data_IF_554546593228
#
_entry.id   IF_554546593228
#
_cell.length_a   1.000
_cell.length_b   1.000
_cell.length_c   1.000
_cell.angle_alpha   90.00
_cell.angle_beta   90.00
_cell.angle_gamma   90.00
#
_symmetry.space_group_name_H-M   'P 1'
#
loop_
_entity.id
_entity.type
_entity.pdbx_description
1 polymer ?
#
# COMPACT_ATOMS: atom_id res chain seq x y z
N UNK A 1 26.61 -19.41 -38.23
CA UNK A 1 27.26 -19.06 -36.87
C UNK A 1 26.38 -17.56 -35.96
N UNK A 2 26.84 -16.21 -36.58
CA UNK A 2 26.14 -14.72 -35.72
C UNK A 2 24.77 -15.04 -35.50
N UNK A 3 23.78 -15.85 -36.66
CA UNK A 3 22.40 -16.02 -36.84
C UNK A 3 22.14 -16.72 -35.48
N UNK A 4 22.69 -17.80 -35.66
CA UNK A 4 22.47 -19.20 -34.26
C UNK A 4 22.39 -18.81 -33.07
N UNK A 5 23.85 -18.27 -32.74
CA UNK A 5 24.56 -17.30 -31.93
C UNK A 5 22.79 -16.25 -31.37
N UNK A 6 23.08 -15.58 -32.40
CA UNK A 6 21.68 -14.63 -31.48
C UNK A 6 20.11 -15.18 -31.38
N UNK A 7 19.99 -16.44 -32.18
CA UNK A 7 18.65 -17.09 -31.70
C UNK A 7 19.13 -17.93 -30.39
N UNK A 8 20.02 -18.38 -30.10
CA UNK A 8 20.23 -19.02 -28.49
C UNK A 8 19.98 -17.96 -27.83
N UNK A 9 20.88 -16.56 -27.58
CA UNK A 9 20.41 -15.74 -27.04
C UNK A 9 19.21 -15.50 -27.02
N UNK A 10 18.52 -14.88 -28.15
CA UNK A 10 16.61 -14.56 -27.51
C UNK A 10 16.24 -15.47 -26.71
N UNK A 11 16.46 -16.97 -27.12
CA UNK A 11 15.84 -18.04 -26.76
C UNK A 11 15.96 -17.78 -25.11
N UNK A 12 17.23 -17.60 -24.93
CA UNK A 12 17.34 -17.73 -23.51
C UNK A 12 16.96 -16.58 -22.48
N UNK A 13 16.74 -15.50 -23.27
CA UNK A 13 16.42 -13.89 -22.50
C UNK A 13 14.80 -14.18 -22.59
N UNK A 14 13.94 -15.09 -23.22
CA UNK A 14 12.37 -15.55 -22.98
C UNK A 14 12.63 -16.36 -22.19
N UNK A 15 13.16 -17.44 -22.47
CA UNK A 15 12.89 -18.32 -21.28
C UNK A 15 13.08 -17.84 -19.75
N UNK A 16 14.17 -17.28 -19.81
CA UNK A 16 14.41 -16.01 -18.53
C UNK A 16 13.62 -14.97 -17.62
N UNK A 17 12.87 -14.28 -18.61
CA UNK A 17 11.60 -13.75 -18.90
C UNK A 17 10.36 -14.42 -18.53
N UNK A 18 10.07 -15.59 -19.11
CA UNK A 18 9.06 -16.51 -18.65
C UNK A 18 9.35 -17.09 -17.67
N UNK A 19 10.10 -17.37 -17.27
CA UNK A 19 10.93 -18.05 -15.70
C UNK A 19 10.41 -16.84 -14.39
N UNK A 20 10.77 -15.88 -14.81
CA UNK A 20 10.96 -14.59 -14.19
C UNK A 20 9.01 -14.44 -13.54
N UNK A 21 8.45 -14.00 -14.80
CA UNK A 21 7.12 -13.70 -14.61
C UNK A 21 6.81 -14.82 -14.24
N UNK A 22 6.55 -16.13 -13.97
CA UNK A 22 5.92 -17.52 -13.78
C UNK A 22 6.21 -17.61 -12.30
N UNK A 23 7.65 -17.02 -11.64
CA UNK A 23 7.72 -17.39 -10.13
C UNK A 23 7.74 -15.83 -9.38
N UNK A 24 7.55 -14.85 -10.22
CA UNK A 24 6.94 -13.59 -9.98
C UNK A 24 6.13 -13.08 -8.07
N UNK A 25 5.57 -14.29 -7.98
CA UNK A 25 5.04 -13.93 -6.42
C UNK A 25 5.71 -14.57 -5.78
N UNK A 26 6.62 -15.58 -5.90
CA UNK A 26 7.63 -16.33 -4.99
C UNK A 26 8.48 -15.19 -4.79
N UNK A 27 9.10 -14.72 -5.88
CA UNK A 27 10.37 -13.48 -5.86
C UNK A 27 9.89 -11.84 -5.02
N UNK A 28 8.35 -12.10 -4.82
CA UNK A 28 8.08 -10.41 -4.60
C UNK A 28 7.72 -10.94 -3.11
N UNK A 29 7.28 -12.29 -2.79
CA UNK A 29 6.91 -12.94 -1.35
C UNK A 29 8.40 -12.76 -0.62
N UNK A 30 9.23 -13.53 -1.12
CA UNK A 30 11.00 -13.21 -0.47
C UNK A 30 11.62 -11.88 -0.49
N UNK A 31 11.37 -11.11 -1.17
CA UNK A 31 11.81 -9.78 -1.38
C UNK A 31 11.21 -9.16 -0.11
N UNK A 32 9.55 -9.38 0.11
CA UNK A 32 9.08 -8.60 0.93
C UNK A 32 9.53 -8.54 2.52
N UNK A 33 9.53 -10.58 2.96
CA UNK A 33 9.81 -11.01 3.79
C UNK A 33 11.48 -10.36 4.00
N UNK A 34 12.06 -10.35 3.41
CA UNK A 34 13.72 -10.24 3.40
C UNK A 34 13.93 -8.75 3.80
N UNK A 35 12.91 -7.52 3.14
CA UNK A 35 12.98 -6.24 3.31
C UNK A 35 12.42 -5.23 4.58
N UNK A 36 10.68 -6.14 5.17
CA UNK A 36 10.23 -5.61 5.84
C UNK A 36 10.60 -5.17 6.94
N UNK A 37 11.82 -5.58 7.87
CA UNK A 37 12.28 -4.76 8.99
C UNK A 37 13.46 -4.39 8.38
N UNK A 38 13.96 -4.17 6.97
CA UNK A 38 15.10 -3.50 7.39
C UNK A 38 15.43 -2.06 6.84
N UNK A 39 14.12 -0.88 7.17
CA UNK A 39 13.58 0.30 6.36
C UNK A 39 13.62 0.12 5.57
N UNK A 40 13.38 -0.49 4.12
CA UNK A 40 13.29 -0.36 2.90
C UNK A 40 11.97 0.04 2.64
N UNK A 41 11.50 0.90 1.98
CA UNK A 41 9.83 1.02 1.63
C UNK A 41 9.16 0.23 1.50
N UNK A 42 8.08 0.36 1.64
CA UNK A 42 6.66 -0.91 2.06
C UNK A 42 5.53 -0.43 1.38
N UNK A 43 5.72 0.89 0.70
CA UNK A 43 4.16 1.31 0.22
C UNK A 43 3.90 0.68 -1.10
N UNK A 44 4.99 0.05 -1.91
CA UNK A 44 4.63 -0.51 -2.78
C UNK A 44 4.16 -2.12 -2.90
N UNK A 45 4.11 -2.55 -1.42
CA UNK A 45 3.85 -3.67 -1.03
C UNK A 45 2.67 -3.75 -0.36
N UNK A 46 2.28 -2.94 1.09
CA UNK A 46 1.11 -3.09 1.44
C UNK A 46 0.09 -3.01 0.74
N UNK A 47 -0.33 -2.36 -0.17
CA UNK A 47 -1.51 -2.32 -0.80
C UNK A 47 -1.77 -3.05 -1.89
N UNK A 48 -0.86 -4.56 -2.16
CA UNK A 48 -0.94 -5.63 -3.11
C UNK A 48 -1.14 -7.24 -2.44
N UNK A 49 -0.79 -7.03 -0.81
CA UNK A 49 -0.63 -8.29 0.07
C UNK A 49 -1.17 -9.69 -0.02
N UNK A 50 -2.13 -9.11 -1.24
CA UNK A 50 -3.20 -10.87 -1.82
C UNK A 50 -2.67 -10.82 -2.79
N UNK A 51 -1.70 -10.49 -3.38
CA UNK A 51 -0.73 -10.65 -4.92
C UNK A 51 0.00 -11.37 -4.49
N UNK A 52 0.31 -11.49 -3.51
CA UNK A 52 1.64 -11.77 -2.80
C UNK A 52 1.75 -13.32 -2.00
N UNK A 53 0.82 -13.19 -0.95
CA UNK A 53 0.15 -14.37 0.05
C UNK A 53 -1.10 -15.07 -0.56
N UNK A 54 -1.12 -16.10 0.05
CA UNK A 54 -2.53 -16.75 0.62
C UNK A 54 -3.57 -15.75 1.09
N UNK A 55 -4.84 -15.52 0.59
CA UNK A 55 -5.47 -14.47 1.59
C UNK A 55 -7.21 -15.49 1.68
N UNK A 56 -7.68 -15.19 3.04
CA UNK A 56 -9.32 -15.83 2.98
C UNK A 56 -9.93 -14.33 3.29
N UNK A 57 -11.01 -14.32 2.22
CA UNK A 57 -11.89 -12.87 2.36
C UNK A 57 -12.71 -12.96 3.04
N UNK A 58 -12.90 -11.94 4.19
CA UNK A 58 -13.85 -11.57 4.56
C UNK A 58 -14.81 -10.60 3.85
N UNK A 59 -15.91 -10.88 3.55
CA UNK A 59 -16.51 -10.18 2.70
C UNK A 59 -17.44 -9.66 3.54
N UNK A 60 -17.93 -8.51 2.55
CA UNK A 60 -18.66 -7.14 2.93
C UNK A 60 -19.76 -7.49 3.44
N UNK A 61 -20.57 -6.62 4.33
CA UNK A 61 -22.41 -7.32 4.94
C UNK A 61 -22.77 -6.68 3.58
N UNK A 62 -24.13 -7.65 3.01
CA UNK A 62 -25.13 -7.00 2.04
C UNK A 62 -25.35 -6.05 2.18
N UNK A 63 -25.71 -4.83 3.10
CA UNK A 63 -26.09 -3.28 3.26
C UNK A 63 -24.75 -3.24 4.15
N UNK A 64 -23.82 -2.55 4.01
CA UNK A 64 -22.46 -1.90 4.44
C UNK A 64 -23.34 -0.25 4.86
N UNK A 65 -22.97 -0.06 6.65
CA UNK A 65 -23.10 1.31 6.47
C UNK A 65 -21.89 1.78 6.33
N UNK A 66 -22.77 3.31 5.29
CA UNK A 66 -21.94 4.49 4.79
C UNK A 66 -21.66 5.45 5.34
N UNK A 67 -20.96 6.05 5.62
CA UNK A 67 -20.91 7.31 6.37
C UNK A 67 -21.45 8.62 5.89
N UNK A 68 -21.97 10.10 6.15
CA UNK A 68 -22.43 10.74 5.58
C UNK A 68 -21.64 11.21 5.25
N UNK A 69 -22.03 12.38 3.92
CA UNK A 69 -20.47 13.35 3.71
C UNK A 69 -20.84 14.44 4.48
N UNK A 70 -20.13 15.08 5.29
CA UNK A 70 -20.14 16.29 5.78
C UNK A 70 -19.40 17.67 5.38
N UNK A 71 -19.37 18.71 5.71
CA UNK A 71 -18.57 19.71 5.17
C UNK A 71 -17.35 19.79 5.34
N UNK A 72 -16.88 19.87 4.08
CA UNK A 72 -15.33 19.38 4.02
C UNK A 72 -14.42 20.40 4.63
N UNK A 73 -13.67 19.85 5.39
CA UNK A 73 -12.32 20.39 6.07
C UNK A 73 -11.15 20.60 5.08
N UNK A 74 -10.23 21.35 5.60
CA UNK A 74 -8.67 21.47 5.32
C UNK A 74 -7.86 21.29 6.23
N UNK A 75 -6.69 20.41 6.44
CA UNK A 75 -5.53 20.19 7.32
C UNK A 75 -5.09 21.65 7.50
N UNK A 76 -4.68 21.91 8.87
CA UNK A 76 -3.95 23.31 8.92
C UNK A 76 -2.52 23.13 8.49
N UNK A 77 -1.82 23.98 7.76
CA UNK A 77 -1.04 24.23 7.27
C UNK A 77 0.40 24.31 8.08
N UNK A 78 0.38 24.25 9.26
CA UNK A 78 1.54 23.88 10.30
C UNK A 78 0.62 23.28 11.64
N UNK A 79 1.24 22.49 12.65
CA UNK A 79 1.33 22.01 13.65
C UNK A 79 2.14 22.04 14.90
N UNK A 80 2.07 22.52 15.90
CA UNK A 80 3.19 22.40 17.45
C UNK A 80 3.11 21.37 17.63
N UNK A 81 4.41 20.46 17.76
CA UNK A 81 4.60 19.38 18.41
C UNK A 81 6.03 19.71 19.32
N UNK A 82 6.09 19.60 20.74
CA UNK A 82 7.12 19.99 21.60
C UNK A 82 7.43 20.99 21.35
N UNK A 83 6.83 22.19 21.22
CA UNK A 83 6.92 23.00 21.19
C UNK A 83 7.97 23.86 20.00
N UNK A 84 7.82 23.55 18.26
CA UNK A 84 8.16 23.78 17.39
C UNK A 84 7.05 23.71 16.60
N UNK A 85 7.16 24.36 15.70
CA UNK A 85 6.24 24.43 14.20
C UNK A 85 6.52 23.22 13.58
N UNK A 86 5.37 22.62 12.57
CA UNK A 86 5.58 21.56 12.29
C UNK A 86 5.20 21.66 10.66
N UNK A 87 5.42 22.00 9.93
CA UNK A 87 4.80 21.29 8.81
C UNK A 87 3.51 20.73 8.58
N UNK A 88 2.88 20.50 8.33
CA UNK A 88 1.55 18.85 7.55
C UNK A 88 2.11 18.17 6.62
N UNK A 89 1.88 19.06 5.27
CA UNK A 89 2.63 18.69 3.98
C UNK A 89 3.80 17.40 4.06
N UNK A 90 4.84 18.52 5.30
CA UNK A 90 6.22 17.27 5.55
C UNK A 90 6.23 16.35 6.30
N UNK A 91 5.49 16.61 7.24
CA UNK A 91 5.38 15.31 8.11
C UNK A 91 4.79 14.18 7.48
N UNK A 92 3.25 14.31 6.45
CA UNK A 92 2.06 13.27 6.04
C UNK A 92 3.57 12.92 5.26
N UNK A 93 4.35 13.50 4.49
CA UNK A 93 5.58 13.01 3.06
C UNK A 93 6.36 12.19 4.04
N UNK A 94 7.09 12.45 5.14
CA UNK A 94 8.10 12.19 6.13
C UNK A 94 7.72 10.90 7.00
N UNK A 95 6.71 10.51 7.11
CA UNK A 95 6.27 9.67 7.49
C UNK A 95 5.11 8.29 6.33
N UNK A 96 5.70 8.36 4.96
CA UNK A 96 5.08 7.85 3.64
C UNK A 96 3.45 7.78 4.56
N UNK A 97 2.80 8.78 4.58
CA UNK A 97 1.19 8.46 4.84
C UNK A 97 0.37 8.09 3.62
N UNK A 98 -0.05 7.19 3.73
CA UNK A 98 -0.70 6.69 2.47
C UNK A 98 -2.14 7.02 2.46
N UNK A 99 -2.52 6.84 3.00
CA UNK A 99 -4.36 7.38 3.56
C UNK A 99 -3.92 8.23 4.79
N UNK A 100 -5.34 9.03 4.84
CA UNK A 100 -5.62 9.89 6.06
C UNK A 100 -7.68 10.55 5.63
N UNK A 101 -7.79 9.67 6.69
CA UNK A 101 -9.39 9.83 6.63
C UNK A 101 -10.44 10.50 8.00
N UNK A 102 -10.63 11.55 8.33
CA UNK A 102 -11.09 12.28 9.10
C UNK A 102 -12.87 12.01 9.27
N UNK A 103 -12.93 11.39 10.11
CA UNK A 103 -14.71 11.53 10.41
C UNK A 103 -15.13 12.16 11.28
N UNK A 104 -16.12 13.47 11.57
CA UNK A 104 -16.80 13.95 12.84
C UNK A 104 -18.27 13.54 12.83
N UNK A 105 -18.58 13.86 13.98
CA UNK A 105 -20.21 13.62 13.92
C UNK A 105 -20.86 12.54 12.91
N UNK A 106 -19.99 11.20 12.69
CA UNK A 106 -20.64 10.44 11.92
C UNK A 106 -20.53 10.76 10.70
N UNK A 107 -19.56 11.89 10.35
CA UNK A 107 -19.81 12.11 8.60
C UNK A 107 -18.37 12.42 8.27
N UNK A 108 -17.79 12.14 7.33
CA UNK A 108 -16.88 12.41 6.55
C UNK A 108 -16.21 13.73 6.22
N UNK A 109 -15.31 14.13 6.70
CA UNK A 109 -14.72 15.43 6.78
C UNK A 109 -13.91 15.67 5.76
N UNK A 110 -12.89 14.61 5.34
CA UNK A 110 -11.66 14.87 4.64
C UNK A 110 -11.03 13.57 4.25
N UNK A 111 -11.39 13.12 3.09
CA UNK A 111 -10.36 12.17 2.52
C UNK A 111 -8.96 12.38 1.90
N UNK A 112 -7.76 11.88 1.92
CA UNK A 112 -6.70 12.36 1.53
C UNK A 112 -5.86 10.90 0.99
N UNK A 113 -5.58 10.74 0.14
CA UNK A 113 -5.08 9.42 -0.27
C UNK A 113 -3.84 9.76 -1.05
N UNK A 114 -2.40 9.33 -0.81
CA UNK A 114 -1.26 9.63 -1.31
C UNK A 114 -0.40 8.52 -1.28
N UNK A 115 0.85 8.47 -2.01
CA UNK A 115 1.54 7.20 -2.49
C UNK A 115 0.92 5.92 -3.14
N UNK A 116 0.59 4.77 -2.49
CA UNK A 116 -0.10 3.79 -3.39
C UNK A 116 -1.64 3.56 -2.54
N UNK A 117 -2.13 4.72 -2.04
CA UNK A 117 -3.52 4.53 -0.88
C UNK A 117 -4.47 4.66 -1.98
N UNK A 118 -5.69 4.95 -1.98
CA UNK A 118 -6.94 4.84 -2.40
C UNK A 118 -8.05 4.57 -1.60
N UNK A 119 -9.08 5.42 -2.45
CA UNK A 119 -10.39 5.23 -1.29
C UNK A 119 -10.72 3.40 -1.39
N UNK A 120 -10.68 2.71 -2.31
CA UNK A 120 -11.01 1.33 -2.79
C UNK A 120 -9.91 0.30 -2.84
N UNK A 121 -8.54 0.85 -2.59
CA UNK A 121 -7.54 -0.15 -1.83
C UNK A 121 -7.33 -0.39 -0.61
N UNK A 122 -6.71 -1.95 -0.53
CA UNK A 122 -6.97 -2.82 0.62
C UNK A 122 -5.34 -2.56 1.13
N UNK A 123 -5.57 -1.84 2.38
CA UNK A 123 -3.79 -1.63 2.62
C UNK A 123 -3.48 -2.57 4.08
N UNK A 124 -2.37 -3.40 3.93
CA UNK A 124 -1.70 -4.04 5.37
C UNK A 124 -1.92 -2.97 6.78
N UNK A 125 -3.01 -3.28 7.66
CA UNK A 125 -3.36 -2.95 8.81
C UNK A 125 -1.95 -2.73 9.70
N UNK A 126 -1.32 -4.00 9.44
CA UNK A 126 -0.50 -4.44 10.48
C UNK A 126 -1.05 -4.73 11.87
N UNK A 127 -0.93 -4.71 12.87
CA UNK A 127 -1.88 -5.02 14.35
C UNK A 127 -2.84 -4.51 14.79
N UNK A 128 -3.44 -3.33 13.81
CA UNK A 128 -4.87 -2.91 13.67
C UNK A 128 -5.72 -3.75 13.66
N UNK A 129 -5.64 -5.12 12.72
CA UNK A 129 -6.45 -6.43 12.46
C UNK A 129 -6.55 -6.86 13.90
N UNK A 130 -5.85 -6.87 15.23
CA UNK A 130 -5.91 -7.75 16.58
C UNK A 130 -7.04 -6.94 17.18
N UNK A 131 -7.56 -5.49 16.88
CA UNK A 131 -8.82 -5.04 17.27
C UNK A 131 -10.21 -5.65 16.51
N UNK A 132 -10.28 -6.43 15.67
CA UNK A 132 -11.38 -6.28 14.76
C UNK A 132 -11.51 -8.03 15.64
N UNK A 133 -10.39 -9.20 15.55
CA UNK A 133 -10.28 -10.71 16.46
C UNK A 133 -9.91 -10.77 17.79
N UNK A 134 -9.88 -9.58 18.31
CA UNK A 134 -10.36 -10.07 20.44
C UNK A 134 -11.70 -9.20 20.67
#
# INVERSE_FOLDING_TARGET
MKKVILGCLAFVVVAAAGAGLYFKREIDRASFAASLFSGAEQYENFNRMADMFPVGTMPAAATPFQFGEGESIELPGTFTYKGKEVSTETFLSETDTSALLVIQNGEVRLERYMLTGGRDVNWMSMSVAKSFVS
#
